data_IF_590017452005
#
_entry.id   IF_590017452005
#
_cell.length_a   1.000
_cell.length_b   1.000
_cell.length_c   1.000
_cell.angle_alpha   90.00
_cell.angle_beta   90.00
_cell.angle_gamma   90.00
#
_symmetry.space_group_name_H-M   'P 1'
#
loop_
_entity.id
_entity.type
_entity.pdbx_description
1 polymer ?
#
# COMPACT_ATOMS: atom_id res chain seq x y z
N UNK A 1 -22.91 11.44 27.61
CA UNK A 1 -24.07 10.70 27.00
C UNK A 1 -24.67 10.94 25.82
N UNK A 2 -25.22 12.37 25.91
CA UNK A 2 -26.03 13.43 25.07
C UNK A 2 -25.63 13.33 23.74
N UNK A 3 -24.12 13.71 22.97
CA UNK A 3 -23.56 12.95 21.92
C UNK A 3 -23.77 11.77 21.62
N UNK A 4 -23.81 11.19 21.80
CA UNK A 4 -23.85 9.47 22.01
C UNK A 4 -25.54 9.02 21.46
N UNK A 5 -26.26 9.77 22.34
CA UNK A 5 -27.70 9.77 21.98
C UNK A 5 -27.99 10.41 20.56
N UNK A 6 -27.57 11.66 19.95
CA UNK A 6 -27.52 12.49 18.98
C UNK A 6 -27.36 12.05 18.06
N UNK A 7 -25.88 11.13 18.22
CA UNK A 7 -25.28 10.64 16.78
C UNK A 7 -25.83 8.85 16.44
N UNK A 8 -27.04 8.29 17.33
CA UNK A 8 -27.59 7.28 17.13
C UNK A 8 -28.92 7.53 16.33
N UNK A 9 -29.40 8.79 16.37
CA UNK A 9 -30.40 9.50 15.30
C UNK A 9 -30.52 8.94 13.93
N UNK A 10 -29.38 9.21 13.34
CA UNK A 10 -28.70 9.02 11.93
C UNK A 10 -27.89 7.83 11.65
N UNK A 11 -27.87 7.49 10.73
CA UNK A 11 -26.91 6.41 10.15
C UNK A 11 -25.57 7.25 9.82
N UNK A 12 -24.26 6.79 9.73
CA UNK A 12 -22.95 7.36 9.54
C UNK A 12 -23.22 8.38 8.35
N UNK A 13 -24.09 7.72 7.19
CA UNK A 13 -23.70 8.19 5.80
C UNK A 13 -24.67 9.73 5.62
N UNK A 14 -25.78 9.64 6.55
CA UNK A 14 -26.65 10.66 6.84
C UNK A 14 -25.74 12.11 7.32
N UNK A 15 -24.70 11.34 8.41
CA UNK A 15 -23.85 12.26 9.57
C UNK A 15 -23.07 12.80 8.23
N UNK A 16 -22.71 12.31 7.65
CA UNK A 16 -21.43 12.51 6.28
C UNK A 16 -22.39 13.67 5.62
N UNK A 17 -23.78 13.35 4.94
CA UNK A 17 -24.28 14.32 4.08
C UNK A 17 -24.76 16.06 4.96
N UNK A 18 -24.99 15.89 6.44
CA UNK A 18 -24.69 17.02 6.87
C UNK A 18 -23.54 17.54 7.16
N UNK A 19 -22.56 16.85 7.57
CA UNK A 19 -21.55 17.41 8.00
C UNK A 19 -20.15 17.90 6.49
N UNK A 20 -20.64 17.07 5.57
CA UNK A 20 -20.13 17.39 4.59
C UNK A 20 -19.93 18.76 4.12
N UNK A 21 -18.56 19.12 3.54
CA UNK A 21 -18.77 20.88 2.92
C UNK A 21 -19.08 22.06 3.50
N UNK A 22 -18.89 21.68 5.15
CA UNK A 22 -19.13 22.69 6.56
C UNK A 22 -18.44 22.49 6.87
N UNK A 23 -17.64 23.87 7.88
CA UNK A 23 -16.61 24.23 8.79
C UNK A 23 -16.06 23.48 9.54
N UNK A 24 -16.80 21.85 10.03
CA UNK A 24 -16.65 20.80 11.02
C UNK A 24 -15.31 19.88 10.87
N UNK A 25 -14.98 19.71 11.33
CA UNK A 25 -13.31 18.99 11.26
C UNK A 25 -14.10 17.31 11.54
N UNK A 26 -14.55 16.62 10.73
CA UNK A 26 -14.98 15.33 10.82
C UNK A 26 -14.41 14.15 9.67
N UNK A 27 -14.44 12.98 10.24
CA UNK A 27 -14.51 12.17 8.80
C UNK A 27 -15.16 10.84 9.51
N UNK A 28 -15.98 10.30 7.70
CA UNK A 28 -16.22 8.29 8.93
C UNK A 28 -15.17 7.83 9.08
N UNK A 29 -15.45 6.65 9.33
CA UNK A 29 -14.61 5.60 9.83
C UNK A 29 -15.47 4.68 8.70
N UNK A 30 -14.46 5.02 7.66
CA UNK A 30 -14.05 3.70 6.35
C UNK A 30 -13.48 2.61 6.91
N UNK A 31 -14.57 1.41 6.32
CA UNK A 31 -13.83 -0.20 5.87
C UNK A 31 -12.60 -0.18 5.27
N UNK A 32 -11.42 -1.59 5.36
CA UNK A 32 -11.14 -1.50 4.58
C UNK A 32 -11.45 -2.01 2.65
N UNK A 33 -13.02 -1.89 2.71
CA UNK A 33 -13.13 -1.92 1.48
C UNK A 33 -13.81 -0.58 0.74
N UNK A 34 -14.03 0.25 1.77
CA UNK A 34 -14.88 1.28 1.30
C UNK A 34 -13.86 2.65 1.23
N UNK A 35 -12.26 2.56 2.02
CA UNK A 35 -11.34 3.40 1.77
C UNK A 35 -10.89 3.34 0.61
N UNK A 36 -10.09 2.66 -0.62
CA UNK A 36 -9.97 2.50 -1.74
C UNK A 36 -10.80 3.22 -2.61
N UNK A 37 -12.32 3.06 -2.72
CA UNK A 37 -13.16 3.20 -3.11
C UNK A 37 -13.87 4.96 -3.18
N UNK A 38 -13.36 6.08 -1.65
CA UNK A 38 -13.88 6.70 -1.51
C UNK A 38 -13.57 8.19 -2.03
N UNK A 39 -13.90 9.01 -2.13
CA UNK A 39 -13.77 10.22 -3.63
C UNK A 39 -12.29 10.45 -3.78
N UNK A 40 -12.01 10.68 -3.02
CA UNK A 40 -10.78 11.10 -2.48
C UNK A 40 -9.61 10.48 -2.77
N UNK A 41 -9.77 9.51 -2.30
CA UNK A 41 -8.45 8.33 -2.75
C UNK A 41 -8.84 7.85 -3.99
N UNK A 42 -9.63 7.80 -4.50
CA UNK A 42 -9.76 7.40 -6.25
C UNK A 42 -9.47 8.51 -6.86
N UNK A 43 -9.88 9.78 -6.68
CA UNK A 43 -9.12 11.25 -7.16
C UNK A 43 -7.65 11.02 -7.02
N UNK A 44 -6.88 11.08 -6.06
CA UNK A 44 -5.54 10.91 -5.57
C UNK A 44 -4.86 9.32 -6.14
N UNK A 45 -5.75 8.50 -7.05
CA UNK A 45 -4.91 7.27 -6.80
C UNK A 45 -3.91 6.81 -5.50
N UNK A 46 -4.56 6.98 -4.43
CA UNK A 46 -4.11 6.37 -2.76
C UNK A 46 -3.89 5.13 -3.09
N UNK A 47 -4.75 4.32 -3.47
CA UNK A 47 -5.24 3.16 -3.75
C UNK A 47 -4.44 2.87 -5.08
N UNK A 48 -3.94 1.08 -5.66
CA UNK A 48 -4.14 0.93 -6.43
C UNK A 48 -4.16 -0.57 -7.14
N UNK A 49 -3.89 -0.95 -8.03
CA UNK A 49 -4.33 -2.81 -8.35
C UNK A 49 -3.14 -2.88 -9.39
N UNK A 50 -2.59 -3.63 -8.91
CA UNK A 50 -0.92 -4.53 -9.12
C UNK A 50 -1.28 -5.81 -9.07
N UNK A 51 -1.19 -6.57 -10.09
CA UNK A 51 -1.37 -8.39 -10.47
C UNK A 51 -3.14 -8.62 -9.42
N UNK A 52 -3.74 -7.59 -10.00
CA UNK A 52 -5.08 -8.34 -9.03
C UNK A 52 -5.46 -7.88 -7.49
N UNK A 53 -4.09 -7.53 -6.88
CA UNK A 53 -3.94 -6.67 -5.29
C UNK A 53 -4.42 -5.27 -5.44
N UNK A 54 -5.36 -4.90 -4.78
CA UNK A 54 -5.58 -3.73 -4.09
C UNK A 54 -4.34 -3.36 -3.39
N UNK A 55 -3.41 -2.07 -3.24
CA UNK A 55 -2.84 -2.21 -2.50
C UNK A 55 -2.50 -0.30 -2.47
N UNK A 56 -1.67 0.33 -1.48
CA UNK A 56 -1.57 1.68 -1.28
C UNK A 56 -0.59 1.87 -2.59
N UNK A 57 -0.29 2.94 -2.99
CA UNK A 57 0.13 3.98 -3.73
C UNK A 57 1.60 3.96 -3.27
N UNK A 58 3.03 4.55 -3.92
CA UNK A 58 4.27 4.47 -3.20
C UNK A 58 3.67 6.15 -2.51
N UNK A 59 3.71 6.11 -1.08
CA UNK A 59 3.94 7.78 -0.44
C UNK A 59 5.30 8.10 -0.07
N UNK A 60 5.86 9.49 0.03
CA UNK A 60 4.85 10.62 -0.15
C UNK A 60 4.85 10.61 -1.99
N UNK A 61 4.20 11.29 -2.23
CA UNK A 61 3.59 11.27 -4.17
C UNK A 61 4.97 12.88 -4.07
N UNK A 62 6.66 12.45 -5.09
CA UNK A 62 7.88 13.33 -5.38
C UNK A 62 7.16 14.14 -6.35
N UNK A 63 7.35 15.35 -7.07
CA UNK A 63 7.04 16.19 -7.80
C UNK A 63 8.18 15.53 -8.95
N UNK A 64 9.61 15.83 -8.70
CA UNK A 64 10.75 15.38 -9.31
C UNK A 64 10.78 14.03 -9.78
N UNK A 65 10.64 13.10 -8.83
CA UNK A 65 10.99 11.57 -9.12
C UNK A 65 9.76 10.90 -8.80
N UNK A 66 8.48 10.95 -8.84
CA UNK A 66 7.69 9.90 -8.66
C UNK A 66 8.14 8.19 -8.35
N UNK A 67 7.55 7.49 -7.38
CA UNK A 67 7.90 6.62 -6.67
C UNK A 67 6.96 5.54 -7.47
N UNK A 68 7.05 4.31 -8.23
CA UNK A 68 6.40 3.32 -8.38
C UNK A 68 6.73 2.34 -8.02
N UNK A 69 5.70 0.98 -8.09
CA UNK A 69 5.76 -0.60 -7.89
C UNK A 69 6.64 -0.94 -8.87
N UNK A 70 7.51 -1.28 -8.37
CA UNK A 70 8.75 -1.81 -9.90
C UNK A 70 8.34 -3.74 -9.72
N UNK A 71 8.38 -4.28 -8.94
CA UNK A 71 7.78 -6.10 -8.57
C UNK A 71 7.35 -6.49 -7.52
N UNK A 72 6.47 -7.66 -7.45
CA UNK A 72 6.17 -7.87 -6.53
C UNK A 72 7.27 -8.97 -5.22
N UNK A 73 6.08 -8.79 -4.43
CA UNK A 73 7.56 -9.34 -3.53
C UNK A 73 7.89 -10.76 -3.90
N UNK A 74 9.36 -10.63 -3.32
CA UNK A 74 10.34 -11.99 -4.08
C UNK A 74 10.18 -13.12 -2.99
N UNK A 75 10.28 -14.31 -3.58
CA UNK A 75 10.18 -15.28 -2.71
C UNK A 75 11.81 -15.29 -2.16
N UNK A 76 12.04 -15.99 -0.90
CA UNK A 76 13.52 -16.20 -0.53
C UNK A 76 14.15 -16.92 -1.21
N UNK A 77 15.34 -16.44 -1.28
CA UNK A 77 16.64 -17.01 -2.67
C UNK A 77 16.33 -16.79 -3.82
N UNK A 78 15.45 -16.21 -3.94
CA UNK A 78 15.09 -15.61 -5.59
C UNK A 78 15.97 -14.75 -6.66
N UNK A 79 16.24 -13.80 -5.75
CA UNK A 79 17.43 -13.20 -5.98
C UNK A 79 19.15 -13.40 -5.77
N UNK A 80 19.44 -14.32 -5.19
CA UNK A 80 20.57 -14.44 -4.53
C UNK A 80 21.57 -14.67 -5.66
N UNK A 81 21.38 -15.24 -6.73
CA UNK A 81 22.49 -15.35 -7.72
C UNK A 81 23.11 -13.76 -8.46
N UNK A 82 21.67 -12.77 -8.76
CA UNK A 82 21.68 -11.93 -9.47
C UNK A 82 22.70 -10.75 -8.12
N UNK A 83 22.03 -10.88 -6.95
CA UNK A 83 22.66 -10.05 -6.11
C UNK A 83 24.54 -10.55 -5.62
N UNK A 84 24.68 -11.71 -5.67
CA UNK A 84 26.18 -12.25 -5.35
C UNK A 84 26.96 -11.64 -6.75
N UNK A 85 26.50 -11.90 -8.09
CA UNK A 85 26.68 -11.54 -9.55
C UNK A 85 27.04 -9.74 -9.39
N UNK A 86 26.08 -8.40 -8.69
CA UNK A 86 25.92 -7.45 -8.66
C UNK A 86 27.51 -7.06 -7.53
N UNK A 87 27.50 -7.98 -6.61
CA UNK A 87 28.56 -7.84 -5.64
C UNK A 87 30.15 -8.53 -6.38
N UNK A 88 30.06 -8.59 -7.89
CA UNK A 88 31.32 -9.17 -8.46
C UNK A 88 32.01 -10.74 -8.40
N UNK A 89 31.00 -11.53 -7.53
CA UNK A 89 31.43 -12.69 -7.09
C UNK A 89 31.07 -13.42 -8.53
N UNK A 90 32.42 -14.57 -8.70
CA UNK A 90 32.39 -15.25 -9.81
C UNK A 90 31.20 -15.95 -9.90
N UNK A 91 31.15 -16.72 -10.60
CA UNK A 91 29.26 -17.61 -11.21
C UNK A 91 30.19 -19.02 -10.69
N UNK A 92 31.38 -19.28 -10.79
CA UNK A 92 32.02 -20.87 -10.31
C UNK A 92 31.89 -20.80 -8.20
N UNK A 93 32.01 -19.12 -8.27
CA UNK A 93 31.99 -19.54 -6.56
C UNK A 93 30.37 -19.36 -5.94
N UNK A 94 29.65 -18.64 -6.66
CA UNK A 94 28.15 -18.72 -6.95
C UNK A 94 27.79 -20.13 -6.52
N UNK A 95 28.14 -20.88 -7.06
CA UNK A 95 27.63 -22.41 -7.90
C UNK A 95 28.04 -23.61 -6.70
N UNK A 96 29.54 -22.90 -6.12
CA UNK A 96 29.96 -23.99 -5.07
C UNK A 96 29.65 -23.66 -3.87
N UNK A 97 28.76 -22.34 -3.47
CA UNK A 97 28.30 -22.04 -2.31
C UNK A 97 26.80 -22.66 -2.03
N UNK A 98 25.96 -22.72 -3.63
CA UNK A 98 24.80 -23.48 -3.70
C UNK A 98 25.04 -24.96 -3.52
N UNK A 99 25.64 -25.19 -3.92
CA UNK A 99 26.27 -26.87 -3.68
C UNK A 99 26.26 -27.11 -2.30
N UNK A 100 26.93 -26.60 -1.76
CA UNK A 100 27.28 -26.60 -0.38
C UNK A 100 26.46 -26.26 0.98
N UNK A 101 25.25 -25.55 0.00
CA UNK A 101 23.56 -25.42 1.05
C UNK A 101 24.00 -24.00 1.96
N UNK A 102 25.12 -23.34 1.58
CA UNK A 102 25.44 -21.91 1.87
C UNK A 102 24.54 -21.19 1.68
N UNK A 103 24.00 -21.18 0.54
CA UNK A 103 22.81 -20.17 -0.22
C UNK A 103 22.10 -21.22 -1.41
N UNK A 104 20.30 -20.24 -0.57
CA UNK A 104 19.30 -20.84 -1.35
C UNK A 104 18.97 -20.61 -2.73
#
# INVERSE_FOLDING_TARGET
>A
ERLAAIFKTKTRDEWCAVMEHTDVCFAPVLSMVEAPAHPHNVHRQTFVEVDGVTQPAPAPRFSRTPGEIQRPPAHPGQHTDEALADWGMPAERIAALRDDGAIA
#
